data_IF_707356990216
#
_entry.id   IF_707356990216
#
_cell.length_a   1.000
_cell.length_b   1.000
_cell.length_c   1.000
_cell.angle_alpha   90.00
_cell.angle_beta   90.00
_cell.angle_gamma   90.00
#
_symmetry.space_group_name_H-M   'P 1'
#
loop_
_entity.id
_entity.type
_entity.pdbx_description
1 polymer ?
#
# COMPACT_ATOMS: atom_id res chain seq x y z
N UNK A 1 37.61 -48.21 53.77
CA UNK A 1 35.75 -48.55 54.85
C UNK A 1 35.18 -47.05 53.99
N UNK A 2 34.35 -46.98 52.67
CA UNK A 2 33.43 -46.12 52.08
C UNK A 2 32.48 -46.11 52.74
N UNK A 3 31.72 -44.99 53.05
CA UNK A 3 30.44 -44.60 53.37
C UNK A 3 29.98 -44.56 52.46
N UNK A 4 28.81 -45.15 52.18
CA UNK A 4 27.78 -44.65 50.95
C UNK A 4 26.93 -43.63 50.83
N UNK A 5 27.08 -42.60 51.01
CA UNK A 5 25.78 -41.65 51.49
C UNK A 5 24.40 -41.93 50.29
N UNK A 6 23.91 -42.29 50.78
CA UNK A 6 22.35 -42.25 50.52
C UNK A 6 21.87 -40.97 50.18
N UNK A 7 21.78 -40.43 49.17
CA UNK A 7 21.04 -38.93 48.96
C UNK A 7 19.63 -39.52 48.65
N UNK A 8 18.82 -39.29 49.93
CA UNK A 8 17.43 -39.06 49.90
C UNK A 8 16.87 -37.80 49.17
N UNK A 9 16.08 -38.16 47.46
CA UNK A 9 15.68 -37.08 47.49
C UNK A 9 14.45 -36.95 47.62
N UNK A 10 13.86 -36.30 48.65
CA UNK A 10 12.83 -35.86 49.31
C UNK A 10 11.71 -35.61 48.01
N UNK A 11 10.85 -36.36 48.60
CA UNK A 11 9.22 -36.23 47.59
C UNK A 11 8.83 -34.33 47.34
N UNK A 12 8.96 -34.10 48.12
CA UNK A 12 8.41 -32.53 48.20
C UNK A 12 9.40 -32.14 46.97
N UNK A 13 10.76 -32.25 46.93
CA UNK A 13 11.21 -31.06 45.71
C UNK A 13 11.28 -31.76 44.25
N UNK A 14 10.35 -33.09 44.14
CA UNK A 14 10.27 -33.35 42.89
C UNK A 14 8.70 -32.79 42.55
N UNK A 15 7.71 -32.70 43.37
CA UNK A 15 6.55 -32.18 43.22
C UNK A 15 6.90 -30.84 42.86
N UNK A 16 7.88 -29.90 43.87
CA UNK A 16 7.99 -28.28 43.62
C UNK A 16 8.59 -28.17 42.23
N UNK A 17 9.88 -29.28 41.88
CA UNK A 17 10.60 -29.22 40.36
C UNK A 17 8.87 -29.27 39.26
N UNK A 18 8.18 -29.98 39.50
CA UNK A 18 6.95 -30.36 38.60
C UNK A 18 5.77 -29.23 37.81
N UNK A 19 5.67 -28.42 39.73
CA UNK A 19 4.80 -27.34 39.54
C UNK A 19 5.97 -26.32 39.06
N UNK A 20 7.16 -25.78 38.88
CA UNK A 20 7.71 -24.78 38.31
C UNK A 20 7.89 -25.01 36.57
N UNK A 21 7.91 -26.48 36.57
CA UNK A 21 7.85 -26.95 34.86
C UNK A 21 6.64 -26.34 34.45
N UNK A 22 5.46 -26.83 35.24
CA UNK A 22 4.04 -26.53 34.49
C UNK A 22 3.49 -25.11 34.92
N UNK A 23 4.13 -23.93 35.29
CA UNK A 23 4.41 -23.07 35.63
C UNK A 23 4.96 -21.95 34.55
N UNK A 24 6.13 -22.60 34.39
CA UNK A 24 7.05 -22.05 32.95
C UNK A 24 6.24 -22.61 31.54
N UNK A 25 5.67 -23.66 31.83
CA UNK A 25 5.17 -23.87 30.67
C UNK A 25 3.37 -22.93 30.24
N UNK A 26 2.94 -22.91 31.10
CA UNK A 26 1.65 -22.04 31.06
C UNK A 26 2.18 -20.79 30.76
N UNK A 27 3.00 -19.93 31.17
CA UNK A 27 3.89 -18.51 30.36
C UNK A 27 4.15 -18.40 29.39
N UNK A 28 4.64 -19.74 28.83
CA UNK A 28 5.36 -19.56 27.69
C UNK A 28 4.19 -19.84 26.38
N UNK A 29 3.56 -20.31 26.73
CA UNK A 29 1.73 -20.66 25.89
C UNK A 29 0.83 -19.52 25.65
N UNK A 30 1.45 -18.70 26.45
CA UNK A 30 0.48 -17.12 26.69
C UNK A 30 1.03 -16.15 25.67
N UNK A 31 2.07 -16.59 25.12
CA UNK A 31 3.07 -15.71 24.16
C UNK A 31 2.82 -15.75 23.20
N UNK A 32 2.05 -17.08 22.61
CA UNK A 32 1.62 -17.01 21.18
C UNK A 32 0.88 -15.69 20.46
N UNK A 33 1.05 -15.13 20.32
CA UNK A 33 0.24 -13.91 19.89
C UNK A 33 0.00 -14.54 18.53
N UNK A 34 -1.29 -14.88 18.12
CA UNK A 34 -2.09 -15.27 17.00
C UNK A 34 -1.80 -14.19 15.84
N UNK A 35 -0.62 -14.67 14.70
CA UNK A 35 -0.80 -13.87 13.74
C UNK A 35 -2.02 -13.30 13.31
N UNK A 36 -2.88 -12.27 13.91
CA UNK A 36 -4.30 -11.83 13.36
C UNK A 36 -4.11 -12.04 11.61
N UNK A 37 -4.43 -12.46 10.69
CA UNK A 37 -4.97 -12.36 9.90
C UNK A 37 -6.02 -11.32 9.24
N UNK A 38 -5.33 -9.83 8.44
CA UNK A 38 -5.80 -8.95 7.86
C UNK A 38 -7.29 -8.83 7.69
N UNK A 39 -7.92 -9.82 7.65
CA UNK A 39 -9.33 -10.53 7.78
C UNK A 39 -10.02 -10.48 8.91
N UNK A 40 -9.43 -10.17 9.87
CA UNK A 40 -9.67 -10.18 11.33
C UNK A 40 -10.63 -11.73 11.58
N UNK A 41 -11.55 -11.82 11.97
CA UNK A 41 -12.42 -13.45 12.63
C UNK A 41 -12.67 -14.13 11.81
N UNK A 42 -12.79 -13.30 9.92
CA UNK A 42 -13.57 -13.31 9.07
C UNK A 42 -13.25 -15.11 8.31
N UNK A 43 -14.20 -15.96 8.16
CA UNK A 43 -13.81 -17.67 7.81
C UNK A 43 -12.78 -17.54 6.55
N UNK A 44 -12.00 -18.48 5.73
CA UNK A 44 -11.44 -18.48 4.64
C UNK A 44 -12.41 -18.53 3.63
N UNK A 45 -13.09 -19.20 3.82
CA UNK A 45 -14.17 -19.14 2.70
C UNK A 45 -15.38 -18.44 2.85
N UNK A 46 -15.45 -17.59 3.91
CA UNK A 46 -16.23 -16.21 3.40
C UNK A 46 -15.86 -15.73 2.47
N UNK A 47 -17.00 -14.95 1.89
CA UNK A 47 -16.54 -13.78 0.40
C UNK A 47 -16.14 -12.76 1.82
N UNK A 48 -15.44 -11.85 1.14
CA UNK A 48 -14.56 -10.28 1.02
C UNK A 48 -15.50 -9.64 1.48
N UNK A 49 -15.50 -8.80 2.30
CA UNK A 49 -16.88 -7.71 2.69
C UNK A 49 -16.50 -6.52 1.10
N UNK A 50 -17.66 -6.42 1.02
CA UNK A 50 -17.89 -5.68 -0.15
C UNK A 50 -17.08 -4.14 -0.01
N UNK A 51 -16.30 -3.65 -0.93
CA UNK A 51 -14.99 -2.78 -0.39
C UNK A 51 -16.33 -1.39 -1.24
N UNK A 52 -16.32 -0.31 -0.12
CA UNK A 52 -17.16 0.89 -0.56
C UNK A 52 -16.22 1.84 -1.52
N UNK A 53 -16.61 2.17 -2.43
CA UNK A 53 -16.72 2.44 -3.14
C UNK A 53 -16.54 4.25 -3.19
N UNK A 54 -15.17 4.92 -2.77
CA UNK A 54 -15.41 6.26 -2.23
C UNK A 54 -15.22 7.28 -3.56
N UNK A 55 -15.74 8.42 -2.91
CA UNK A 55 -16.25 9.07 -4.20
C UNK A 55 -14.78 10.34 -4.25
N UNK A 56 -14.17 9.64 -5.98
CA UNK A 56 -13.53 10.90 -6.44
C UNK A 56 -13.84 11.95 -6.39
N UNK A 57 -12.45 12.77 -5.79
CA UNK A 57 -13.14 14.37 -5.54
C UNK A 57 -12.60 14.87 -6.94
N UNK A 58 -13.39 16.33 -7.44
CA UNK A 58 -13.23 16.88 -8.60
C UNK A 58 -12.70 18.26 -8.54
N UNK A 59 -11.65 18.61 -8.59
CA UNK A 59 -11.01 19.91 -8.60
C UNK A 59 -11.07 20.92 -9.71
N UNK A 60 -11.75 21.78 -10.10
CA UNK A 60 -11.49 22.81 -11.00
C UNK A 60 -10.31 23.64 -11.02
N UNK A 61 -9.17 23.90 -12.01
CA UNK A 61 -7.93 24.37 -11.96
C UNK A 61 -7.00 23.65 -11.18
N UNK A 62 -7.57 21.57 -10.60
CA UNK A 62 -6.33 21.30 -10.81
C UNK A 62 -6.25 20.92 -8.61
N UNK A 63 -5.28 19.93 -8.32
CA UNK A 63 -5.21 20.25 -7.45
C UNK A 63 -3.50 20.35 -7.08
N UNK A 64 -3.38 21.07 -6.50
CA UNK A 64 -1.81 21.67 -5.66
C UNK A 64 -0.89 20.35 -5.75
N UNK A 65 0.40 20.28 -5.99
CA UNK A 65 1.32 19.89 -5.66
C UNK A 65 2.01 20.36 -4.56
N UNK A 66 2.54 19.00 -3.75
CA UNK A 66 2.83 19.29 -2.39
C UNK A 66 4.85 19.69 -2.62
N UNK A 67 5.28 18.96 -3.78
CA UNK A 67 6.62 19.43 -4.03
C UNK A 67 7.03 19.61 -5.77
N UNK A 68 8.19 20.15 -6.00
CA UNK A 68 8.39 20.08 -7.40
C UNK A 68 8.39 19.26 -8.32
N UNK A 69 8.55 18.14 -8.36
CA UNK A 69 8.69 17.07 -9.26
C UNK A 69 7.32 16.00 -8.66
N UNK A 70 6.55 16.26 -8.22
CA UNK A 70 5.64 15.54 -7.66
C UNK A 70 4.91 15.28 -8.96
N UNK A 71 4.35 14.13 -9.79
CA UNK A 71 3.01 14.45 -10.70
C UNK A 71 1.59 14.81 -10.30
N UNK A 72 1.49 14.89 -11.45
CA UNK A 72 0.10 15.93 -11.08
C UNK A 72 -1.17 15.38 -10.35
N UNK A 73 -1.94 15.56 -9.44
CA UNK A 73 -2.91 14.62 -9.00
C UNK A 73 -3.57 15.08 -9.73
N UNK A 74 -4.88 13.69 -10.31
CA UNK A 74 -5.86 14.11 -11.15
C UNK A 74 -6.96 14.21 -10.32
N UNK A 75 -7.54 15.75 -10.95
CA UNK A 75 -8.55 16.18 -10.60
C UNK A 75 -9.73 16.05 -10.94
N UNK A 76 -10.30 14.95 -11.42
CA UNK A 76 -11.53 14.23 -12.39
C UNK A 76 -11.89 12.43 -11.60
N UNK A 77 -12.64 12.09 -12.38
CA UNK A 77 -13.24 10.59 -12.26
C UNK A 77 -11.92 10.37 -13.68
N UNK A 78 -11.46 8.78 -13.20
CA UNK A 78 -11.20 8.09 -14.36
C UNK A 78 -11.65 7.03 -14.72
N UNK A 79 -12.80 6.69 -14.11
CA UNK A 79 -13.31 5.33 -14.29
C UNK A 79 -14.05 4.96 -16.00
N UNK A 80 -13.75 6.01 -16.25
CA UNK A 80 -14.37 5.88 -18.11
C UNK A 80 -12.87 6.10 -19.20
N UNK A 81 -11.83 6.15 -18.27
CA UNK A 81 -10.75 6.37 -19.27
C UNK A 81 -9.64 5.33 -19.26
N UNK A 82 -10.06 4.20 -19.67
CA UNK A 82 -9.17 2.98 -19.89
C UNK A 82 -7.78 2.89 -19.95
N UNK A 83 -6.71 2.10 -19.82
CA UNK A 83 -5.40 2.10 -20.49
C UNK A 83 -5.09 0.81 -21.15
N UNK A 84 -4.77 0.65 -22.01
CA UNK A 84 -4.08 -0.55 -22.67
C UNK A 84 -3.19 -0.63 -23.78
N UNK A 85 -2.49 -1.72 -23.63
CA UNK A 85 -1.12 -1.83 -24.65
C UNK A 85 -1.75 -0.78 -26.32
N UNK A 86 -3.47 -1.23 -26.25
CA UNK A 86 -3.72 -0.47 -27.63
C UNK A 86 -4.74 0.65 -27.80
N UNK A 87 -4.68 1.09 -26.46
CA UNK A 87 -5.33 2.57 -26.16
C UNK A 87 -5.34 2.99 -25.55
N UNK A 88 -4.83 4.67 -25.25
CA UNK A 88 -4.80 4.83 -23.77
C UNK A 88 -6.08 6.13 -23.73
N UNK A 89 -6.59 6.06 -23.11
CA UNK A 89 -8.36 7.14 -22.65
C UNK A 89 -7.59 8.27 -22.28
N UNK A 90 -5.97 8.27 -21.84
CA UNK A 90 -6.14 9.69 -21.07
C UNK A 90 -5.52 10.75 -22.14
N UNK A 91 -5.14 10.13 -23.64
CA UNK A 91 -4.24 10.50 -24.49
C UNK A 91 -5.73 11.53 -25.48
N UNK A 92 -7.14 10.96 -25.27
CA UNK A 92 -8.01 11.54 -25.93
C UNK A 92 -8.13 13.17 -25.56
N UNK A 93 -8.06 13.18 -24.64
CA UNK A 93 -7.98 15.29 -24.21
C UNK A 93 -6.70 15.96 -23.67
N UNK A 94 -5.49 14.93 -23.29
CA UNK A 94 -4.14 15.20 -22.73
C UNK A 94 -2.85 15.51 -24.18
N UNK A 95 -3.15 14.54 -25.24
CA UNK A 95 -2.34 14.59 -26.35
C UNK A 95 -1.89 16.10 -26.57
N UNK A 96 -0.93 16.06 -27.45
CA UNK A 96 -0.27 17.00 -28.06
C UNK A 96 -1.46 17.60 -29.16
N UNK A 97 -1.87 16.82 -29.85
CA UNK A 97 -3.05 17.02 -30.70
C UNK A 97 -4.66 17.56 -29.89
N UNK A 98 -4.55 16.67 -28.85
CA UNK A 98 -6.37 17.16 -28.65
C UNK A 98 -6.24 18.30 -27.45
N UNK A 99 -4.84 18.72 -26.56
CA UNK A 99 -5.34 18.90 -25.01
C UNK A 99 -6.01 20.59 -25.07
N UNK A 100 -5.75 21.26 -26.53
CA UNK A 100 -6.27 22.90 -26.96
C UNK A 100 -8.13 22.48 -26.85
N UNK A 101 -8.24 21.97 -27.56
CA UNK A 101 -9.47 21.25 -28.36
C UNK A 101 -10.29 21.06 -26.59
N UNK A 102 -9.58 19.85 -26.37
CA UNK A 102 -10.89 19.21 -25.25
C UNK A 102 -10.30 20.06 -23.27
N UNK A 103 -9.59 21.37 -23.95
CA UNK A 103 -9.46 22.45 -22.52
C UNK A 103 -8.77 21.73 -21.16
N UNK A 104 -7.55 20.92 -21.86
CA UNK A 104 -6.91 19.83 -21.03
C UNK A 104 -5.47 20.03 -20.97
N UNK A 105 -4.81 20.31 -19.63
CA UNK A 105 -3.26 20.00 -19.45
C UNK A 105 -2.50 19.06 -20.37
N UNK A 106 -1.66 19.52 -21.40
CA UNK A 106 -0.88 18.85 -22.15
C UNK A 106 -0.31 18.05 -21.49
N UNK A 107 0.15 16.97 -21.81
CA UNK A 107 1.62 15.95 -21.47
C UNK A 107 2.59 16.29 -21.62
N UNK A 108 3.52 16.74 -20.35
CA UNK A 108 4.96 17.85 -20.03
C UNK A 108 5.54 16.75 -21.21
N UNK A 109 6.88 17.21 -21.85
CA UNK A 109 7.39 17.43 -22.78
C UNK A 109 8.39 16.51 -22.21
N UNK A 110 8.84 16.15 -20.94
CA UNK A 110 9.91 14.83 -20.30
C UNK A 110 8.80 13.39 -20.50
N UNK A 111 7.59 13.88 -20.72
CA UNK A 111 6.86 12.09 -21.43
C UNK A 111 7.23 11.57 -22.69
N UNK A 112 7.79 12.26 -23.44
CA UNK A 112 8.47 11.75 -24.94
C UNK A 112 9.96 11.57 -24.57
N UNK A 113 10.94 11.36 -23.72
CA UNK A 113 12.00 11.34 -23.10
C UNK A 113 11.86 9.75 -22.74
N UNK A 114 13.29 9.15 -23.75
CA UNK A 114 13.84 7.84 -23.29
C UNK A 114 14.28 8.04 -22.04
N UNK A 115 15.07 6.71 -21.90
CA UNK A 115 15.83 6.96 -20.22
C UNK A 115 17.11 7.42 -20.75
N UNK A 116 17.92 7.14 -22.11
CA UNK A 116 18.88 7.61 -22.67
C UNK A 116 18.81 9.29 -23.20
N UNK A 117 17.91 9.93 -23.05
CA UNK A 117 17.77 11.32 -23.46
C UNK A 117 17.47 11.30 -24.28
N UNK A 118 16.95 10.54 -25.60
CA UNK A 118 16.18 10.52 -26.85
C UNK A 118 15.29 11.02 -26.54
N UNK A 119 14.71 12.14 -27.46
CA UNK A 119 13.30 12.46 -27.70
C UNK A 119 12.68 11.83 -28.83
N UNK A 120 11.36 11.42 -28.44
CA UNK A 120 10.22 10.81 -29.31
C UNK A 120 9.09 11.74 -29.53
N UNK A 121 8.94 11.47 -30.65
CA UNK A 121 7.39 11.60 -31.44
C UNK A 121 6.52 11.64 -30.85
N UNK A 122 6.30 10.63 -30.06
CA UNK A 122 5.21 9.84 -29.20
C UNK A 122 5.79 9.60 -27.67
N UNK A 123 4.65 9.09 -26.89
CA UNK A 123 5.05 8.95 -25.36
C UNK A 123 6.02 8.17 -25.02
N UNK A 124 6.54 8.53 -24.96
CA UNK A 124 7.70 7.24 -24.62
C UNK A 124 7.08 5.59 -23.55
N UNK A 125 7.48 4.26 -23.59
CA UNK A 125 6.75 3.46 -23.08
C UNK A 125 6.71 3.34 -22.10
N UNK A 126 7.78 3.90 -21.23
CA UNK A 126 7.74 3.95 -19.61
C UNK A 126 6.72 5.02 -19.33
N UNK A 127 6.34 5.89 -19.50
CA UNK A 127 5.46 6.92 -18.84
C UNK A 127 3.95 6.92 -19.88
N UNK A 128 3.81 5.59 -20.34
CA UNK A 128 2.28 5.39 -21.45
C UNK A 128 1.33 5.24 -20.51
N UNK A 129 1.50 4.57 -19.22
CA UNK A 129 0.69 3.85 -18.06
C UNK A 129 0.56 5.08 -17.63
N UNK A 130 -0.49 6.28 -17.58
CA UNK A 130 -0.65 7.24 -16.86
C UNK A 130 -1.21 7.06 -15.22
N UNK A 131 -1.90 5.96 -15.11
CA UNK A 131 -2.25 6.06 -13.60
C UNK A 131 -1.05 5.01 -12.59
N UNK A 132 -0.04 5.30 -13.21
CA UNK A 132 0.91 4.54 -12.38
C UNK A 132 1.74 5.57 -11.15
N UNK A 133 1.43 6.73 -12.01
CA UNK A 133 2.38 8.00 -11.26
C UNK A 133 1.30 8.88 -11.07
N UNK A 134 0.19 8.72 -11.53
CA UNK A 134 -1.14 10.13 -11.63
C UNK A 134 -2.35 9.47 -10.78
N UNK A 135 -2.45 9.43 -9.93
CA UNK A 135 -3.83 9.38 -9.04
C UNK A 135 -4.92 10.50 -8.64
N UNK A 136 -5.97 9.79 -8.55
CA UNK A 136 -7.00 10.49 -7.98
C UNK A 136 -7.03 10.60 -6.52
N UNK A 137 -8.36 11.92 -6.37
CA UNK A 137 -8.37 11.51 -4.90
C UNK A 137 -9.20 11.55 -4.02
N UNK A 138 -9.73 11.06 -2.84
CA UNK A 138 -10.78 11.14 -2.25
C UNK A 138 -10.98 12.57 -1.32
N UNK A 139 -12.19 12.43 -0.97
CA UNK A 139 -12.66 13.60 0.43
C UNK A 139 -12.19 12.55 2.10
N UNK A 140 -11.98 11.82 1.57
CA UNK A 140 -11.95 10.55 3.37
C UNK A 140 -10.42 11.10 4.09
N UNK A 141 -10.93 11.37 4.86
CA UNK A 141 -9.77 11.57 6.15
C UNK A 141 -8.89 10.48 6.02
N UNK A 142 -7.45 10.81 5.83
CA UNK A 142 -6.19 9.91 5.87
C UNK A 142 -6.14 8.76 6.93
N UNK A 143 -5.57 7.61 6.86
CA UNK A 143 -6.10 6.54 8.17
C UNK A 143 -4.81 7.04 8.75
N UNK A 144 -3.91 8.03 8.67
CA UNK A 144 -2.39 8.58 9.39
C UNK A 144 -2.16 9.50 8.82
N UNK A 145 -2.05 10.73 9.71
CA UNK A 145 -1.39 12.06 9.19
C UNK A 145 -0.20 11.68 8.41
N UNK A 146 -0.58 12.70 6.95
CA UNK A 146 0.70 12.80 6.32
C UNK A 146 1.87 14.06 7.16
N UNK A 147 3.28 13.84 7.91
CA UNK A 147 4.15 13.96 8.24
C UNK A 147 5.30 14.46 7.48
N UNK A 148 4.96 14.04 5.58
CA UNK A 148 6.31 14.24 5.20
C UNK A 148 5.85 15.64 4.83
N UNK A 149 7.14 16.33 5.00
CA UNK A 149 7.74 17.76 4.72
C UNK A 149 8.27 17.31 2.96
N UNK A 150 7.91 17.80 2.14
CA UNK A 150 8.54 17.58 0.80
C UNK A 150 9.93 18.48 0.79
N UNK A 151 10.49 17.88 -0.30
CA UNK A 151 12.15 18.52 -0.29
C UNK A 151 12.30 19.74 -1.55
#
# INVERSE_FOLDING_TARGET
>A
MFKTVKITRSLSGKVISIFLVAITAVVFSSSAMSVQSLRGDSALDTDSNKIVKHKVDTVEGGIQRNYKLQPPMIPHTTDKYQISLKNNGCLKCHSEKAFKKEKAPKVGDSHYVTRDGKTLDTISSRRYFCTQCHATQTKDAPLVENVYEGI
#
